data_IF_194105444319
#
_entry.id   IF_194105444319
#
_cell.length_a   1.000
_cell.length_b   1.000
_cell.length_c   1.000
_cell.angle_alpha   90.00
_cell.angle_beta   90.00
_cell.angle_gamma   90.00
#
_symmetry.space_group_name_H-M   'P 1'
#
loop_
_entity.id
_entity.type
_entity.pdbx_description
1 polymer ?
#
# COMPACT_ATOMS: atom_id res chain seq x y z
N UNK A 1 18.78 -7.17 26.41
CA UNK A 1 17.08 -7.53 25.74
C UNK A 1 16.48 -6.91 27.26
N UNK A 2 15.01 -5.36 26.71
CA UNK A 2 14.33 -4.89 27.78
C UNK A 2 12.97 -5.42 28.06
N UNK A 3 12.52 -5.08 29.00
CA UNK A 3 11.44 -5.59 29.16
C UNK A 3 10.83 -4.33 29.34
N UNK A 4 9.36 -4.44 28.82
CA UNK A 4 7.82 -3.22 29.01
C UNK A 4 6.54 -3.99 29.50
N UNK A 5 5.99 -3.44 30.42
CA UNK A 5 4.61 -3.31 30.27
C UNK A 5 3.92 -2.95 29.98
N UNK A 6 2.42 -3.61 29.32
CA UNK A 6 1.40 -2.68 28.32
C UNK A 6 0.41 -2.93 29.23
N UNK A 7 -0.72 -2.21 29.16
CA UNK A 7 -2.07 -2.14 29.74
C UNK A 7 -2.59 -2.27 28.54
N UNK A 8 -3.18 -3.28 28.53
CA UNK A 8 -4.65 -3.40 27.48
C UNK A 8 -5.77 -3.12 27.91
N UNK A 9 -7.02 -2.68 27.07
CA UNK A 9 -8.33 -2.99 27.69
C UNK A 9 -9.02 -4.35 27.18
N UNK A 10 -10.05 -4.59 27.52
CA UNK A 10 -10.72 -5.86 27.35
C UNK A 10 -11.03 -6.51 26.18
N UNK A 11 -11.88 -4.91 24.73
CA UNK A 11 -11.60 -5.44 23.60
C UNK A 11 -10.01 -5.62 23.09
N UNK A 12 -9.03 -4.51 23.14
CA UNK A 12 -7.88 -4.94 22.52
C UNK A 12 -7.13 -6.11 23.05
N UNK A 13 -7.42 -7.05 24.53
CA UNK A 13 -6.97 -7.65 24.57
C UNK A 13 -7.54 -9.27 24.27
N UNK A 14 -9.29 -8.84 23.98
CA UNK A 14 -10.05 -9.73 22.72
C UNK A 14 -9.81 -10.24 21.65
N UNK A 15 -9.13 -9.18 20.75
CA UNK A 15 -9.02 -8.66 19.67
C UNK A 15 -7.46 -9.35 19.70
N UNK A 16 -6.38 -9.24 20.20
CA UNK A 16 -4.86 -10.27 20.39
C UNK A 16 -4.85 -11.60 20.84
N UNK A 17 -5.89 -12.19 21.47
CA UNK A 17 -6.06 -13.56 21.51
C UNK A 17 -6.84 -14.18 20.15
N UNK A 18 -7.78 -13.56 19.65
CA UNK A 18 -8.16 -13.58 18.51
C UNK A 18 -6.70 -13.85 16.95
N UNK A 19 -6.30 -12.75 17.44
CA UNK A 19 -5.15 -13.03 16.36
C UNK A 19 -4.12 -14.11 16.77
N UNK A 20 -3.74 -14.01 17.98
CA UNK A 20 -2.76 -15.27 18.44
C UNK A 20 -3.42 -16.68 17.83
N UNK A 21 -4.77 -16.93 17.78
CA UNK A 21 -5.40 -18.13 17.48
C UNK A 21 -5.02 -18.27 15.80
N UNK A 22 -5.23 -17.13 15.06
CA UNK A 22 -4.85 -17.42 13.66
C UNK A 22 -3.53 -17.23 13.41
N UNK A 23 -2.91 -16.25 14.32
CA UNK A 23 -1.39 -16.57 13.69
C UNK A 23 -0.59 -17.46 14.22
N UNK A 24 -0.88 -18.84 14.91
CA UNK A 24 -0.29 -19.79 15.44
C UNK A 24 0.52 -19.46 17.27
N UNK A 25 0.26 -17.92 17.35
CA UNK A 25 1.50 -17.21 18.42
C UNK A 25 1.32 -18.29 19.44
N UNK A 26 2.46 -18.65 20.14
CA UNK A 26 2.49 -19.66 21.50
C UNK A 26 2.16 -18.67 22.46
N UNK A 27 1.91 -17.33 22.59
CA UNK A 27 1.89 -16.41 23.70
C UNK A 27 2.01 -14.99 22.98
N UNK A 28 1.22 -14.41 23.88
CA UNK A 28 0.56 -12.83 23.78
C UNK A 28 1.92 -12.02 23.37
N UNK A 29 2.96 -11.91 24.07
CA UNK A 29 4.32 -11.33 24.13
C UNK A 29 5.00 -11.48 22.29
N UNK A 30 4.88 -12.43 21.99
CA UNK A 30 5.17 -13.37 20.59
C UNK A 30 4.32 -12.31 19.15
N UNK A 31 3.19 -12.22 19.71
CA UNK A 31 1.67 -11.75 18.77
C UNK A 31 2.11 -10.46 18.92
N UNK A 32 2.04 -9.65 20.57
CA UNK A 32 2.72 -8.54 19.98
C UNK A 32 4.00 -7.79 19.39
N UNK A 33 5.08 -8.83 19.36
CA UNK A 33 5.65 -8.69 19.07
C UNK A 33 6.29 -8.80 17.28
N UNK A 34 5.41 -9.53 16.96
CA UNK A 34 4.97 -9.78 15.00
C UNK A 34 4.11 -8.36 14.67
N UNK A 35 2.84 -7.90 15.49
CA UNK A 35 2.58 -7.03 15.47
C UNK A 35 3.89 -5.61 15.14
N UNK A 36 4.41 -5.57 16.35
CA UNK A 36 5.06 -3.92 16.22
C UNK A 36 6.29 -4.44 15.34
N UNK A 37 6.83 -5.92 14.84
CA UNK A 37 7.72 -5.83 13.57
C UNK A 37 7.40 -5.55 12.19
N UNK A 38 5.93 -5.68 11.94
CA UNK A 38 5.20 -5.82 11.22
C UNK A 38 4.81 -4.07 11.00
N UNK A 39 4.49 -3.47 12.18
CA UNK A 39 4.05 -1.67 11.94
C UNK A 39 5.78 -0.84 11.94
N UNK A 40 6.80 -1.66 12.14
CA UNK A 40 7.94 -0.99 12.00
C UNK A 40 8.11 -1.43 10.66
N UNK A 41 8.08 -2.54 10.19
CA UNK A 41 9.08 -2.75 8.84
C UNK A 41 8.11 -2.09 7.88
N UNK A 42 6.70 -1.20 7.94
CA UNK A 42 6.32 -0.32 6.93
C UNK A 42 6.73 1.16 7.25
N UNK A 43 7.27 1.36 8.13
CA UNK A 43 7.79 2.69 8.75
C UNK A 43 9.23 2.82 8.00
N UNK A 44 8.86 2.77 6.28
CA UNK A 44 9.73 3.21 5.37
C UNK A 44 10.46 4.39 5.25
N UNK A 45 11.66 4.69 4.45
CA UNK A 45 12.09 6.34 4.72
C UNK A 45 11.42 6.94 3.15
N UNK A 46 10.77 8.29 4.12
CA UNK A 46 9.99 8.98 2.90
C UNK A 46 10.86 9.48 1.48
N UNK A 47 11.81 9.42 1.02
CA UNK A 47 12.79 9.42 -0.14
C UNK A 47 13.71 8.40 -0.58
N UNK A 48 13.12 7.08 -0.09
CA UNK A 48 12.90 5.87 -0.80
C UNK A 48 12.04 5.48 -1.74
N UNK A 49 12.65 4.86 -3.13
CA UNK A 49 11.73 4.51 -3.93
C UNK A 49 10.75 3.16 -3.83
N UNK A 50 9.09 3.48 -4.17
CA UNK A 50 8.52 2.07 -4.00
C UNK A 50 7.56 2.03 -5.37
N UNK A 51 7.40 0.58 -5.40
CA UNK A 51 5.75 0.77 -6.00
C UNK A 51 4.90 0.26 -4.99
N UNK A 52 3.83 1.26 -5.36
CA UNK A 52 2.87 1.42 -4.11
C UNK A 52 1.67 0.13 -4.40
N UNK A 53 0.97 -0.79 -4.09
CA UNK A 53 -0.11 -1.15 -4.33
C UNK A 53 -1.62 -0.45 -3.86
N UNK A 54 -2.54 0.33 -4.24
CA UNK A 54 -3.43 1.09 -3.41
C UNK A 54 -4.74 0.38 -3.87
N UNK A 55 -5.48 0.39 -2.72
CA UNK A 55 -6.60 -0.70 -3.38
C UNK A 55 -7.78 -0.07 -2.44
N UNK A 56 -8.85 0.30 -2.56
CA UNK A 56 -10.33 0.36 -1.97
C UNK A 56 -11.55 0.34 -2.86
N UNK A 57 -12.29 0.91 -1.88
CA UNK A 57 -13.80 0.50 -2.71
C UNK A 57 -14.50 2.25 -2.80
N UNK A 58 -15.34 2.11 -3.92
CA UNK A 58 -16.15 3.73 -4.37
C UNK A 58 -17.02 3.50 -4.68
N UNK A 59 -17.79 4.41 -4.06
CA UNK A 59 -19.34 4.91 -4.46
C UNK A 59 -19.11 5.60 -6.11
N UNK A 60 -19.45 5.20 -7.48
CA UNK A 60 -18.62 5.83 -8.62
C UNK A 60 -19.82 7.06 -8.74
N UNK A 61 -20.71 7.06 -8.49
CA UNK A 61 -22.06 7.66 -8.40
C UNK A 61 -21.81 9.56 -7.45
N UNK A 62 -21.19 9.34 -6.16
CA UNK A 62 -20.87 9.67 -5.11
C UNK A 62 -19.95 10.93 -5.82
N UNK A 63 -20.25 12.09 -5.47
CA UNK A 63 -19.72 13.19 -5.40
C UNK A 63 -18.50 12.75 -6.93
N UNK A 64 -19.47 12.71 -8.10
CA UNK A 64 -18.28 11.96 -9.29
C UNK A 64 -17.18 11.44 -9.11
N UNK A 65 -17.14 10.55 -8.03
CA UNK A 65 -15.86 9.61 -7.79
C UNK A 65 -15.93 8.70 -9.23
N UNK A 66 -16.26 8.28 -9.99
CA UNK A 66 -16.29 7.32 -11.03
C UNK A 66 -15.45 7.97 -12.19
N UNK A 67 -15.74 9.44 -12.31
CA UNK A 67 -14.47 10.49 -12.94
C UNK A 67 -13.72 11.06 -12.48
N UNK A 68 -13.85 11.80 -11.13
CA UNK A 68 -12.35 12.04 -10.37
C UNK A 68 -11.12 11.31 -10.16
N UNK A 69 -11.51 10.01 -9.69
CA UNK A 69 -10.45 9.20 -9.15
C UNK A 69 -10.00 9.03 -10.56
N UNK A 70 -10.51 7.96 -11.56
CA UNK A 70 -9.72 8.44 -13.19
C UNK A 70 -8.65 9.31 -13.59
N UNK A 71 -9.32 11.01 -13.67
CA UNK A 71 -8.45 11.82 -13.95
C UNK A 71 -7.55 12.31 -12.96
N UNK A 72 -7.40 11.67 -11.32
CA UNK A 72 -6.87 11.62 -10.25
C UNK A 72 -5.09 11.41 -11.01
N UNK A 73 -5.39 10.44 -11.25
CA UNK A 73 -4.37 9.10 -11.83
C UNK A 73 -3.83 9.23 -13.12
N UNK A 74 -4.61 10.15 -14.40
CA UNK A 74 -4.15 10.77 -15.23
C UNK A 74 -3.52 11.88 -14.95
N UNK A 75 -3.57 12.52 -13.97
CA UNK A 75 -2.88 13.93 -13.92
C UNK A 75 -1.13 13.36 -13.44
N UNK A 76 -1.19 12.28 -12.88
CA UNK A 76 0.21 11.26 -12.07
C UNK A 76 0.12 10.12 -13.23
N UNK A 77 0.30 10.75 -14.64
CA UNK A 77 0.58 9.38 -15.66
C UNK A 77 1.76 8.50 -15.55
N UNK A 78 2.54 9.58 -15.07
CA UNK A 78 4.19 9.08 -15.08
C UNK A 78 4.51 8.61 -14.02
N UNK A 79 3.93 8.33 -12.80
CA UNK A 79 3.65 7.15 -11.74
C UNK A 79 2.80 6.80 -11.54
N UNK A 80 1.48 6.73 -12.47
CA UNK A 80 0.72 5.51 -12.27
C UNK A 80 1.12 4.30 -13.59
N UNK A 81 1.55 3.18 -12.85
CA UNK A 81 2.19 2.06 -14.03
C UNK A 81 0.84 1.38 -14.41
N UNK A 82 -0.61 1.02 -13.36
CA UNK A 82 -1.88 0.42 -13.88
C UNK A 82 -2.55 0.57 -13.24
N UNK A 83 -3.54 0.02 -13.79
CA UNK A 83 -5.05 0.41 -12.86
C UNK A 83 -6.26 -0.84 -13.06
N UNK A 84 -7.06 -1.02 -12.38
CA UNK A 84 -8.25 -2.11 -12.74
C UNK A 84 -9.28 -1.74 -11.66
N UNK A 85 -10.57 -1.59 -12.77
CA UNK A 85 -11.50 -1.16 -11.62
C UNK A 85 -12.76 -2.18 -11.90
N UNK A 86 -12.79 -3.07 -10.90
CA UNK A 86 -14.39 -3.89 -10.76
C UNK A 86 -15.54 -3.50 -10.15
N UNK A 87 -16.47 -3.66 -11.13
CA UNK A 87 -18.10 -3.75 -10.61
C UNK A 87 -18.29 -4.38 -9.50
N UNK A 88 -18.47 -3.91 -8.51
CA UNK A 88 -19.30 -5.40 -7.73
C UNK A 88 -20.71 -5.41 -7.59
N UNK A 89 -21.52 -4.24 -7.51
CA UNK A 89 -23.00 -3.42 -7.55
C UNK A 89 -23.09 -2.50 -8.12
N UNK A 90 -24.05 -2.02 -8.23
CA UNK A 90 -24.69 -0.37 -8.54
C UNK A 90 -23.98 1.20 -7.89
N UNK A 91 -23.70 0.86 -6.83
CA UNK A 91 -23.03 1.73 -5.63
C UNK A 91 -21.62 1.18 -5.35
N UNK A 92 -21.01 0.09 -5.96
CA UNK A 92 -19.82 -0.46 -5.08
C UNK A 92 -18.98 -0.63 -6.51
N UNK A 93 -17.90 -0.26 -6.61
CA UNK A 93 -16.54 -0.53 -7.33
C UNK A 93 -14.88 -0.49 -6.52
N UNK A 94 -14.81 -1.65 -6.63
CA UNK A 94 -13.04 -2.02 -6.56
C UNK A 94 -12.41 -1.45 -7.34
N UNK A 95 -11.01 -0.72 -6.93
CA UNK A 95 -9.99 -0.38 -7.48
C UNK A 95 -8.46 -0.26 -7.13
N UNK A 96 -8.17 -1.05 -7.46
CA UNK A 96 -6.42 -1.18 -7.50
C UNK A 96 -5.99 -0.37 -8.56
N UNK A 97 -4.93 0.44 -7.95
CA UNK A 97 -4.30 1.65 -8.55
C UNK A 97 -2.47 0.67 -8.56
N UNK A 98 -1.48 0.60 -8.99
CA UNK A 98 -0.19 0.50 -8.97
C UNK A 98 0.24 1.69 -9.11
N UNK A 99 1.04 2.26 -8.47
CA UNK A 99 1.98 3.59 -8.50
C UNK A 99 3.54 3.26 -8.51
N UNK A 100 4.27 4.13 -9.08
CA UNK A 100 5.67 4.23 -8.86
C UNK A 100 6.00 5.61 -8.08
N UNK A 101 6.95 6.09 -7.60
CA UNK A 101 7.40 7.12 -6.90
C UNK A 101 8.58 6.89 -5.50
N UNK A 102 8.24 8.30 -5.31
CA UNK A 102 8.88 7.84 -4.33
C UNK A 102 7.74 7.55 -2.79
N UNK A 103 8.45 6.87 -1.72
CA UNK A 103 7.35 6.59 -0.72
C UNK A 103 6.38 7.84 -0.14
N UNK A 104 6.73 8.88 0.25
CA UNK A 104 6.26 9.60 0.84
C UNK A 104 5.14 10.12 -0.01
N UNK A 105 5.45 10.45 -1.79
CA UNK A 105 4.46 10.94 -2.81
C UNK A 105 3.10 9.88 -2.85
N UNK A 106 3.54 8.64 -2.84
CA UNK A 106 2.60 7.29 -3.30
C UNK A 106 1.90 7.56 -1.27
N UNK A 107 2.33 7.34 -0.72
CA UNK A 107 1.55 7.82 0.87
C UNK A 107 0.87 9.21 0.58
N UNK A 108 1.02 9.96 0.42
CA UNK A 108 0.44 11.33 0.52
C UNK A 108 -0.97 11.14 -0.49
N UNK A 109 -0.29 10.57 -1.73
CA UNK A 109 -1.80 10.34 -2.93
C UNK A 109 -2.65 9.37 -2.39
N UNK A 110 -2.39 8.23 -1.41
CA UNK A 110 -2.93 6.93 -0.98
C UNK A 110 -3.97 8.23 0.22
N UNK A 111 -3.00 8.62 0.98
CA UNK A 111 -4.26 9.38 1.74
C UNK A 111 -4.74 10.16 1.59
N UNK A 112 -4.66 10.80 0.40
CA UNK A 112 -5.59 12.08 -0.22
C UNK A 112 -6.94 11.49 -0.47
N UNK A 113 -6.92 9.96 -1.38
CA UNK A 113 -7.97 9.29 -1.75
C UNK A 113 -8.32 8.77 -0.88
N UNK A 114 -8.13 8.14 0.29
CA UNK A 114 -9.19 7.18 1.57
C UNK A 114 -9.63 8.88 2.43
N UNK A 115 -8.86 9.80 2.09
CA UNK A 115 -10.23 11.25 2.65
C UNK A 115 -11.45 11.40 2.49
N UNK A 116 -11.14 10.48 0.93
CA UNK A 116 -12.15 11.06 0.14
C UNK A 116 -14.07 11.37 0.35
N UNK A 117 -14.44 11.57 0.52
CA UNK A 117 -15.99 11.04 0.94
C UNK A 117 -16.37 10.34 -0.05
N UNK A 118 -16.92 8.92 0.43
CA UNK A 118 -17.41 7.96 -0.47
C UNK A 118 -16.01 6.72 -0.87
N UNK A 119 -15.05 7.06 -0.28
CA UNK A 119 -14.10 5.92 -0.61
C UNK A 119 -13.91 5.26 0.92
N UNK A 120 -13.92 3.87 0.68
CA UNK A 120 -14.25 2.60 2.17
C UNK A 120 -12.80 2.07 1.85
N UNK A 121 -12.46 1.16 2.81
CA UNK A 121 -11.70 0.46 2.50
C UNK A 121 -10.26 0.70 2.05
N UNK A 122 -9.65 1.49 2.20
CA UNK A 122 -8.33 2.11 1.24
C UNK A 122 -7.35 1.49 2.40
N UNK A 123 -6.51 0.54 1.57
CA UNK A 123 -5.16 -0.04 1.87
C UNK A 123 -4.27 0.38 0.72
N UNK A 124 -3.18 0.76 1.52
CA UNK A 124 -1.91 1.09 0.74
C UNK A 124 -0.58 0.09 1.19
N UNK A 125 0.16 -0.72 0.44
CA UNK A 125 0.79 -1.22 0.27
C UNK A 125 2.47 -1.08 -0.25
N UNK A 126 3.34 -0.61 0.63
CA UNK A 126 4.67 -0.32 -0.34
C UNK A 126 5.60 -1.36 -0.60
N UNK A 127 6.00 -1.62 -1.61
CA UNK A 127 7.37 -2.50 -2.06
C UNK A 127 8.29 -1.50 -1.98
N UNK A 128 9.49 -1.80 -1.07
CA UNK A 128 10.74 -0.77 -1.32
C UNK A 128 11.32 -1.39 -2.64
N UNK A 129 11.55 -0.04 -3.98
CA UNK A 129 12.80 -0.94 -4.80
C UNK A 129 13.75 -0.17 -5.04
N UNK A 130 14.87 -0.27 -5.36
CA UNK A 130 16.16 0.71 -6.36
C UNK A 130 15.67 0.56 -7.33
N UNK A 131 16.13 1.74 -8.12
CA UNK A 131 15.90 1.59 -9.70
C UNK A 131 17.28 1.80 -9.78
N UNK A 132 17.53 1.43 -11.20
CA UNK A 132 18.74 1.21 -11.89
C UNK A 132 18.49 1.08 -13.09
N UNK A 133 19.41 2.22 -14.03
CA UNK A 133 19.24 2.65 -15.25
C UNK A 133 20.53 1.20 -15.97
N UNK A 134 19.55 0.32 -16.68
CA UNK A 134 20.98 -0.73 -17.44
C UNK A 134 20.61 -0.58 -19.19
N UNK A 135 21.94 -0.66 -19.33
CA UNK A 135 21.45 -1.10 -21.07
C UNK A 135 21.58 -2.31 -21.50
N UNK A 136 20.73 -2.64 -21.95
CA UNK A 136 20.80 -3.84 -23.00
C UNK A 136 20.99 -3.93 -24.52
N UNK A 137 21.10 -4.79 -25.28
CA UNK A 137 20.94 -4.90 -26.53
C UNK A 137 20.43 -6.40 -26.48
N UNK A 138 19.16 -5.79 -27.23
CA UNK A 138 18.46 -7.20 -27.85
C UNK A 138 18.28 -7.31 -29.40
N UNK A 139 19.09 -7.51 -29.99
CA UNK A 139 18.54 -8.01 -31.35
C UNK A 139 18.83 -6.42 -32.25
N UNK A 140 19.54 -5.37 -31.51
CA UNK A 140 19.43 -3.92 -32.73
C UNK A 140 20.35 -3.12 -31.67
N UNK A 141 20.20 -1.53 -31.79
CA UNK A 141 21.09 -0.35 -31.22
C UNK A 141 20.82 -1.17 -29.48
N UNK A 142 21.82 -0.71 -28.75
CA UNK A 142 21.62 -0.48 -27.30
C UNK A 142 20.44 0.45 -27.29
N UNK A 143 19.65 0.30 -25.76
CA UNK A 143 18.74 0.73 -25.41
C UNK A 143 19.14 0.75 -24.17
N UNK A 144 18.42 2.12 -22.97
CA UNK A 144 18.74 2.14 -21.32
C UNK A 144 17.46 2.28 -21.35
N UNK A 145 16.92 1.65 -20.55
CA UNK A 145 16.08 1.98 -19.38
C UNK A 145 15.77 1.36 -18.45
N UNK A 146 15.00 1.83 -16.94
CA UNK A 146 14.98 1.89 -15.46
C UNK A 146 14.51 0.51 -15.23
N UNK A 147 15.32 -0.35 -14.53
CA UNK A 147 14.69 -1.27 -13.87
C UNK A 147 14.87 -1.40 -12.57
N UNK A 148 13.80 -1.90 -11.49
CA UNK A 148 13.06 -1.61 -10.55
C UNK A 148 13.52 -3.34 -10.03
N UNK A 149 14.51 -3.10 -9.15
CA UNK A 149 15.11 -4.26 -8.11
C UNK A 149 14.32 -3.91 -6.84
N UNK A 150 13.72 -5.26 -5.81
CA UNK A 150 13.34 -5.48 -4.80
C UNK A 150 14.03 -4.88 -4.00
N UNK A 151 13.97 -4.15 -2.86
CA UNK A 151 14.87 -4.14 -1.87
C UNK A 151 14.36 -5.57 -0.64
N UNK A 152 15.57 -6.31 -0.47
CA UNK A 152 15.54 -7.62 0.69
C UNK A 152 14.69 -6.79 1.95
N UNK A 153 13.66 -6.97 2.72
CA UNK A 153 13.96 -6.61 4.17
C UNK A 153 14.20 -6.90 5.12
#
# INVERSE_FOLDING_TARGET
MQRITVTLDDDLLLALDQLMERSQATNRSEALRELLRHALETDLPAEGDCIGVISYVIDPSRRNLGQRVPQSRQARHDATVAALAVPLDHDSTIEVALMRGRIGEVEAYANSLFLERGVRHGSLSLIPVRTEIEVHEHGGAPHAHPHFRVLEG
#
